data_IF_161727203717
#
_entry.id   IF_161727203717
#
_cell.length_a   1.000
_cell.length_b   1.000
_cell.length_c   1.000
_cell.angle_alpha   90.00
_cell.angle_beta   90.00
_cell.angle_gamma   90.00
#
_symmetry.space_group_name_H-M   'P 1'
#
loop_
_entity.id
_entity.type
_entity.pdbx_description
1 polymer ?
#
# COMPACT_ATOMS: atom_id res chain seq x y z
N UNK A 1 3.84 -6.43 -11.40
CA UNK A 1 4.59 -5.07 -10.71
C UNK A 1 3.84 -4.43 -10.04
N UNK A 2 3.86 -4.38 -8.90
CA UNK A 2 2.56 -3.81 -7.84
C UNK A 2 2.60 -2.18 -8.03
N UNK A 3 1.81 -1.47 -7.99
CA UNK A 3 1.61 -0.16 -8.46
C UNK A 3 1.17 0.51 -7.03
N UNK A 4 1.62 1.86 -6.16
CA UNK A 4 1.44 2.55 -5.25
C UNK A 4 -0.14 3.01 -5.57
N UNK A 5 -1.41 3.33 -5.20
CA UNK A 5 -2.06 3.72 -5.42
C UNK A 5 -2.52 5.79 -5.17
N UNK A 6 -1.56 6.00 -4.50
CA UNK A 6 -1.57 7.35 -3.98
C UNK A 6 -0.68 8.06 -4.91
N UNK A 7 0.59 7.76 -5.23
CA UNK A 7 1.76 8.42 -6.24
C UNK A 7 1.93 7.22 -7.23
N UNK A 8 0.66 6.30 -7.75
CA UNK A 8 0.82 5.91 -9.31
C UNK A 8 2.09 4.97 -9.77
N UNK A 9 3.19 4.93 -9.00
CA UNK A 9 4.03 4.51 -9.02
C UNK A 9 4.70 3.26 -8.57
N UNK A 10 5.78 3.16 -8.91
CA UNK A 10 6.48 1.17 -8.77
C UNK A 10 6.74 0.93 -8.01
N UNK A 11 6.03 0.07 -7.05
CA UNK A 11 6.51 -0.42 -5.73
C UNK A 11 7.43 -1.32 -6.08
N UNK A 12 8.78 -0.91 -5.91
CA UNK A 12 10.20 -2.00 -6.24
C UNK A 12 10.75 -2.72 -5.00
N UNK A 13 11.00 -3.43 -4.65
CA UNK A 13 11.16 -4.81 -3.51
C UNK A 13 12.46 -3.63 -2.65
N UNK A 14 12.84 -2.59 -2.93
CA UNK A 14 13.45 -1.24 -1.41
C UNK A 14 12.51 -1.11 -0.82
N UNK A 15 11.52 -0.69 -1.44
CA UNK A 15 10.33 0.07 -0.93
C UNK A 15 9.51 -0.64 0.10
N UNK A 16 8.96 -0.55 1.41
CA UNK A 16 8.26 -1.61 2.61
C UNK A 16 6.80 -1.08 1.78
N UNK A 17 5.88 -1.68 1.48
CA UNK A 17 4.93 -2.18 0.58
C UNK A 17 3.69 -2.43 1.36
N UNK A 18 2.50 -1.98 1.87
CA UNK A 18 1.76 -2.11 2.50
C UNK A 18 0.94 -2.86 1.59
N UNK A 19 -0.23 -4.30 1.14
CA UNK A 19 -0.90 -4.32 0.52
C UNK A 19 -2.40 -4.88 1.28
N UNK A 20 -3.78 -4.34 1.07
CA UNK A 20 -4.58 -4.86 1.34
C UNK A 20 -4.87 -6.17 0.92
N UNK A 21 -5.23 -6.98 1.80
CA UNK A 21 -5.80 -9.00 1.46
C UNK A 21 -6.99 -9.11 0.71
N UNK A 22 -7.64 -7.70 0.88
CA UNK A 22 -9.02 -8.04 0.27
C UNK A 22 -9.25 -7.64 -0.96
N UNK A 23 -8.18 -7.14 -1.34
CA UNK A 23 -8.61 -6.21 -2.75
C UNK A 23 -7.31 -6.60 -3.41
N UNK A 24 -5.95 -6.91 -3.39
CA UNK A 24 -4.63 -6.46 -3.27
C UNK A 24 -3.84 -5.49 -3.85
N UNK A 25 -5.04 -4.24 -3.40
CA UNK A 25 -4.47 -2.84 -3.14
C UNK A 25 -3.23 -2.45 -2.98
N UNK A 26 -2.28 -1.66 -3.25
CA UNK A 26 -0.92 -1.66 -2.85
C UNK A 26 -0.29 -0.08 -2.87
N UNK A 27 0.36 0.20 -1.83
CA UNK A 27 0.79 1.41 -1.06
C UNK A 27 2.36 1.83 -0.30
N UNK A 28 3.01 2.65 -0.72
CA UNK A 28 4.31 2.41 -0.29
C UNK A 28 4.19 2.78 1.64
N UNK A 29 4.81 2.30 2.35
CA UNK A 29 4.73 3.03 3.43
C UNK A 29 4.99 4.24 3.54
N UNK A 30 5.76 5.27 3.09
CA UNK A 30 6.34 6.19 3.27
C UNK A 30 4.76 7.40 2.66
N UNK A 31 4.21 6.96 1.38
CA UNK A 31 2.89 7.82 1.28
C UNK A 31 1.37 7.39 1.94
N UNK A 32 1.52 6.56 2.82
CA UNK A 32 0.77 6.22 3.93
C UNK A 32 0.88 7.13 5.10
N UNK A 33 2.21 7.41 5.52
CA UNK A 33 2.97 7.89 6.54
C UNK A 33 2.35 9.46 5.92
N UNK A 34 2.97 9.59 4.64
CA UNK A 34 2.53 11.12 4.30
C UNK A 34 0.92 12.13 4.65
N UNK A 35 0.03 10.48 3.99
CA UNK A 35 -1.23 11.12 3.99
C UNK A 35 -2.18 10.66 5.65
N UNK A 36 -1.10 10.35 6.40
CA UNK A 36 -2.01 9.80 7.84
C UNK A 36 -3.07 8.70 8.20
N UNK A 37 -2.53 7.78 6.62
CA UNK A 37 -3.75 6.58 6.37
C UNK A 37 -3.08 5.21 6.56
N UNK A 38 -4.05 4.31 7.58
CA UNK A 38 -3.18 3.06 7.38
C UNK A 38 -4.60 2.34 6.77
N UNK A 39 -5.38 2.89 6.12
CA UNK A 39 -6.67 1.79 5.57
C UNK A 39 -7.02 1.68 4.36
N UNK A 40 -6.82 0.89 3.70
CA UNK A 40 -7.36 0.52 1.99
C UNK A 40 -8.76 1.73 1.95
N UNK A 41 -8.34 2.15 0.81
CA UNK A 41 -9.36 3.51 -0.05
C UNK A 41 -10.65 2.74 -0.32
N UNK A 42 -10.20 1.62 -0.58
CA UNK A 42 -11.26 0.82 -1.17
C UNK A 42 -12.10 -0.06 -0.69
N UNK A 43 -11.75 -1.12 0.28
CA UNK A 43 -11.85 -1.75 1.28
C UNK A 43 -12.26 -0.67 2.55
N UNK A 44 -12.83 0.11 2.01
CA UNK A 44 -13.23 0.90 3.34
C UNK A 44 -13.40 0.71 4.72
N UNK A 45 -11.97 1.33 5.55
CA UNK A 45 -11.31 0.80 7.08
C UNK A 45 -11.25 -0.66 7.14
N UNK A 46 -10.52 -1.38 6.26
CA UNK A 46 -9.68 -2.39 5.92
C UNK A 46 -8.31 -2.27 6.22
N UNK A 47 -7.95 -2.65 7.38
CA UNK A 47 -6.02 -1.92 7.88
C UNK A 47 -5.53 -2.88 6.22
N UNK A 48 -4.40 -2.09 5.53
CA UNK A 48 -3.31 -2.25 4.67
C UNK A 48 -2.39 -2.68 5.97
N UNK A 49 -2.14 -4.37 5.33
CA UNK A 49 -1.13 -5.63 6.30
C UNK A 49 0.44 -4.98 5.28
N UNK A 50 1.20 -5.05 5.61
CA UNK A 50 2.75 -4.79 5.19
C UNK A 50 3.01 -6.33 5.43
N UNK A 51 3.68 -6.76 4.41
CA UNK A 51 4.78 -7.11 3.88
C UNK A 51 4.54 -8.00 2.08
N UNK A 52 5.42 -7.43 1.74
CA UNK A 52 5.81 -7.71 0.75
C UNK A 52 7.40 -7.86 0.81
N UNK A 53 7.72 -9.08 0.97
CA UNK A 53 9.43 -9.20 0.76
C UNK A 53 9.21 -9.86 -0.74
N UNK A 54 10.17 -8.65 -1.72
CA UNK A 54 10.10 -9.23 -3.25
C UNK A 54 10.92 -10.21 -3.47
#
# INVERSE_FOLDING_TARGET
>A
MVRCYICESQCTSDNEVFVCEHCGNSCHRHCMEEYDTDVCPKCVGEPMIGAIEF
#
